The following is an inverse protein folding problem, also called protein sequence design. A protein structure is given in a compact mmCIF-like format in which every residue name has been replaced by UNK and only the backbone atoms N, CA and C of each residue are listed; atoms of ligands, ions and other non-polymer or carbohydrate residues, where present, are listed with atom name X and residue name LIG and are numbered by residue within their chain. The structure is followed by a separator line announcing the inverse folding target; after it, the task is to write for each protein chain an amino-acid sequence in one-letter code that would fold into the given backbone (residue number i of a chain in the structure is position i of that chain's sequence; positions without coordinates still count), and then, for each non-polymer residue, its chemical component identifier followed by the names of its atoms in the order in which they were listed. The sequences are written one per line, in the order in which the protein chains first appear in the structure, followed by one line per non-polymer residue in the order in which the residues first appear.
data_IF_283924118164
#
_entry.id   IF_283924118164
#
_cell.length_a   1.000
_cell.length_b   1.000
_cell.length_c   1.000
_cell.angle_alpha   90.00
_cell.angle_beta   90.00
_cell.angle_gamma   90.00
#
_symmetry.space_group_name_H-M   'P 1'
#
loop_
_entity.id
_entity.type
_entity.pdbx_description
1 polymer ?
2 non-polymer ?
3 non-polymer ?
4 water ?
#
# COMPACT_ATOMS: atom_id res chain seq x y z
N UNK A 15 -4.69 -1.83 -20.56
CA UNK A 15 -6.14 -2.06 -20.56
C UNK A 15 -6.88 -0.90 -19.88
N UNK A 16 -6.51 -0.62 -18.64
CA UNK A 16 -7.14 0.45 -17.85
C UNK A 16 -6.06 1.39 -17.34
N UNK A 17 -6.35 2.69 -17.35
CA UNK A 17 -5.42 3.68 -16.83
C UNK A 17 -5.32 3.51 -15.31
N UNK A 18 -4.18 3.03 -14.85
CA UNK A 18 -3.98 2.69 -13.45
C UNK A 18 -2.92 3.54 -12.78
N UNK A 19 -3.25 4.03 -11.58
CA UNK A 19 -2.34 4.81 -10.77
C UNK A 19 -1.99 4.00 -9.53
N UNK A 20 -0.70 3.75 -9.33
CA UNK A 20 -0.23 3.06 -8.14
C UNK A 20 -0.18 4.02 -6.96
N UNK A 21 -0.84 3.64 -5.87
CA UNK A 21 -0.81 4.43 -4.64
C UNK A 21 0.15 3.80 -3.62
N UNK A 22 1.18 4.56 -3.26
CA UNK A 22 2.14 4.13 -2.26
C UNK A 22 2.27 5.20 -1.20
N UNK A 23 2.84 4.84 -0.06
CA UNK A 23 3.06 5.80 1.00
C UNK A 23 4.05 5.30 2.01
N UNK A 24 4.82 6.22 2.60
CA UNK A 24 5.72 5.82 3.66
C UNK A 24 4.92 5.63 4.94
N UNK A 25 5.62 5.55 6.05
CA UNK A 25 5.00 5.08 7.29
C UNK A 25 4.17 6.20 7.90
N UNK A 26 2.93 5.88 8.26
CA UNK A 26 2.01 6.85 8.83
C UNK A 26 1.85 8.06 7.91
N UNK A 27 1.79 7.81 6.61
CA UNK A 27 1.73 8.86 5.61
C UNK A 27 0.35 9.49 5.48
N UNK A 28 -0.69 8.72 5.78
CA UNK A 28 -2.05 9.16 5.57
C UNK A 28 -2.65 8.54 4.32
N UNK A 29 -2.04 7.46 3.82
CA UNK A 29 -2.35 7.01 2.47
C UNK A 29 -3.71 6.32 2.36
N UNK A 30 -4.15 5.64 3.41
CA UNK A 30 -5.47 5.01 3.40
C UNK A 30 -6.55 6.08 3.38
N UNK A 31 -6.25 7.24 3.96
CA UNK A 31 -7.15 8.37 3.93
C UNK A 31 -7.19 8.95 2.51
N UNK A 32 -6.03 8.99 1.88
CA UNK A 32 -5.92 9.43 0.49
C UNK A 32 -6.74 8.50 -0.40
N UNK A 33 -6.64 7.20 -0.15
CA UNK A 33 -7.42 6.22 -0.92
C UNK A 33 -8.91 6.48 -0.77
N UNK A 34 -9.35 6.77 0.46
CA UNK A 34 -10.76 7.03 0.72
C UNK A 34 -11.25 8.27 -0.03
N UNK A 35 -10.42 9.32 -0.07
CA UNK A 35 -10.79 10.53 -0.79
C UNK A 35 -10.93 10.25 -2.29
N UNK A 36 -10.03 9.44 -2.85
CA UNK A 36 -10.16 9.03 -4.24
C UNK A 36 -11.44 8.21 -4.43
N UNK A 37 -11.72 7.35 -3.45
CA UNK A 37 -12.90 6.51 -3.49
C UNK A 37 -14.15 7.38 -3.53
N UNK A 38 -14.15 8.43 -2.72
CA UNK A 38 -15.31 9.29 -2.59
C UNK A 38 -15.50 10.20 -3.81
N UNK A 39 -14.49 10.24 -4.68
CA UNK A 39 -14.61 10.95 -5.95
C UNK A 39 -15.08 10.02 -7.06
N UNK A 40 -15.47 8.81 -6.68
CA UNK A 40 -16.04 7.85 -7.61
C UNK A 40 -15.00 7.01 -8.31
N UNK A 41 -13.77 7.01 -7.80
CA UNK A 41 -12.70 6.22 -8.40
C UNK A 41 -12.65 4.82 -7.77
N UNK A 42 -12.53 3.82 -8.62
CA UNK A 42 -12.35 2.44 -8.17
C UNK A 42 -10.96 2.27 -7.55
N UNK A 43 -10.92 1.86 -6.29
CA UNK A 43 -9.67 1.62 -5.60
C UNK A 43 -9.48 0.14 -5.34
N UNK A 44 -8.39 -0.42 -5.87
CA UNK A 44 -8.04 -1.81 -5.61
C UNK A 44 -7.00 -1.86 -4.49
N UNK A 45 -7.35 -2.53 -3.40
CA UNK A 45 -6.46 -2.63 -2.24
C UNK A 45 -5.70 -3.96 -2.23
N UNK A 46 -4.44 -3.91 -2.63
CA UNK A 46 -3.62 -5.12 -2.69
C UNK A 46 -3.45 -5.74 -1.30
N UNK A 47 -3.49 -4.90 -0.27
CA UNK A 47 -3.35 -5.37 1.10
C UNK A 47 -4.58 -6.15 1.53
N UNK A 48 -5.75 -5.67 1.12
CA UNK A 48 -7.01 -6.35 1.45
C UNK A 48 -7.09 -7.69 0.75
N UNK A 49 -6.60 -7.73 -0.48
CA UNK A 49 -6.58 -8.94 -1.27
C UNK A 49 -5.63 -9.96 -0.65
N UNK A 50 -4.48 -9.48 -0.17
CA UNK A 50 -3.49 -10.33 0.47
C UNK A 50 -4.08 -11.00 1.71
N UNK A 51 -4.83 -10.24 2.50
CA UNK A 51 -5.47 -10.80 3.68
C UNK A 51 -6.50 -11.85 3.31
N UNK A 52 -7.30 -11.54 2.29
CA UNK A 52 -8.30 -12.48 1.80
C UNK A 52 -7.63 -13.79 1.42
N UNK A 53 -6.56 -13.69 0.62
CA UNK A 53 -5.91 -14.88 0.07
C UNK A 53 -4.97 -15.55 1.07
N UNK A 54 -4.95 -15.06 2.31
CA UNK A 54 -4.25 -15.73 3.39
C UNK A 54 -5.22 -16.03 4.53
N UNK A 55 -6.48 -16.17 4.17
CA UNK A 55 -7.52 -16.63 5.09
C UNK A 55 -7.24 -18.07 5.52
N UNK A 56 -7.96 -18.51 6.54
CA UNK A 56 -7.74 -19.84 7.10
C UNK A 56 -7.86 -20.94 6.04
N UNK A 57 -6.80 -21.74 5.92
CA UNK A 57 -6.72 -22.90 5.03
C UNK A 57 -6.76 -22.58 3.53
N UNK A 58 -6.36 -21.36 3.16
CA UNK A 58 -6.01 -21.10 1.76
C UNK A 58 -4.63 -21.69 1.52
N UNK A 59 -4.28 -21.94 0.25
CA UNK A 59 -2.93 -22.42 -0.06
C UNK A 59 -1.81 -21.53 0.49
N UNK A 60 -1.92 -20.21 0.31
CA UNK A 60 -0.88 -19.29 0.77
C UNK A 60 -0.79 -19.26 2.28
N UNK A 61 -1.93 -19.35 2.94
CA UNK A 61 -1.98 -19.46 4.40
C UNK A 61 -1.17 -20.67 4.87
N UNK A 62 -1.32 -21.78 4.16
CA UNK A 62 -0.61 -23.01 4.49
C UNK A 62 0.89 -22.88 4.28
N UNK A 63 1.29 -22.26 3.18
CA UNK A 63 2.71 -22.10 2.85
C UNK A 63 3.41 -21.15 3.81
N UNK A 64 2.68 -20.11 4.23
CA UNK A 64 3.20 -19.13 5.18
C UNK A 64 3.50 -19.79 6.53
N UNK A 65 2.57 -20.59 7.02
CA UNK A 65 2.73 -21.24 8.32
C UNK A 65 3.80 -22.32 8.27
N UNK A 66 3.86 -23.05 7.15
CA UNK A 66 4.89 -24.07 6.99
C UNK A 66 6.27 -23.41 6.90
N UNK A 67 6.33 -22.25 6.26
CA UNK A 67 7.59 -21.55 6.06
C UNK A 67 8.11 -20.90 7.34
N UNK A 68 7.25 -20.14 8.01
CA UNK A 68 7.68 -19.40 9.20
C UNK A 68 7.52 -20.22 10.47
N UNK A 69 6.66 -21.25 10.42
CA UNK A 69 6.49 -22.14 11.55
C UNK A 69 5.34 -21.74 12.45
N UNK A 70 5.20 -22.44 13.56
CA UNK A 70 4.05 -22.29 14.44
C UNK A 70 3.94 -20.93 15.11
N UNK A 71 5.03 -20.16 15.13
CA UNK A 71 5.05 -18.88 15.83
C UNK A 71 4.10 -17.85 15.19
N UNK A 72 3.82 -18.00 13.90
CA UNK A 72 2.95 -17.05 13.21
C UNK A 72 1.49 -17.49 13.17
N UNK A 73 1.16 -18.55 13.92
CA UNK A 73 -0.22 -19.01 14.05
C UNK A 73 -0.79 -18.63 15.41
N UNK A 74 -1.79 -17.76 15.43
CA UNK A 74 -2.47 -17.42 16.67
C UNK A 74 -3.26 -18.62 17.18
N UNK A 75 -3.68 -18.58 18.43
CA UNK A 75 -4.54 -19.63 18.98
C UNK A 75 -5.81 -19.76 18.15
N UNK A 76 -6.22 -18.64 17.55
CA UNK A 76 -7.33 -18.60 16.60
C UNK A 76 -7.20 -19.59 15.45
N UNK A 77 -5.96 -19.89 15.06
CA UNK A 77 -5.71 -20.54 13.80
C UNK A 77 -5.61 -19.48 12.70
N UNK A 78 -5.80 -18.22 13.09
CA UNK A 78 -5.61 -17.09 12.21
C UNK A 78 -4.14 -16.70 12.20
N UNK A 79 -3.68 -16.08 11.12
CA UNK A 79 -2.29 -15.64 11.04
C UNK A 79 -2.00 -14.50 12.01
N UNK A 80 -0.82 -14.56 12.62
CA UNK A 80 -0.34 -13.45 13.44
C UNK A 80 0.28 -12.41 12.52
N UNK A 81 -0.57 -11.50 12.02
CA UNK A 81 -0.15 -10.56 10.99
C UNK A 81 0.80 -9.49 11.52
N UNK A 82 0.65 -9.13 12.79
CA UNK A 82 1.58 -8.21 13.43
C UNK A 82 2.98 -8.82 13.42
N UNK A 83 3.07 -10.09 13.83
CA UNK A 83 4.34 -10.78 13.89
C UNK A 83 4.95 -10.91 12.49
N UNK A 84 4.12 -11.26 11.51
CA UNK A 84 4.61 -11.41 10.15
C UNK A 84 5.16 -10.07 9.65
N UNK A 85 4.46 -8.98 9.91
CA UNK A 85 4.95 -7.66 9.51
C UNK A 85 6.30 -7.35 10.12
N UNK A 86 6.46 -7.68 11.40
CA UNK A 86 7.74 -7.48 12.08
C UNK A 86 8.85 -8.27 11.38
N UNK A 87 8.53 -9.50 10.97
CA UNK A 87 9.51 -10.35 10.30
C UNK A 87 9.85 -9.77 8.93
N UNK A 88 8.82 -9.43 8.16
CA UNK A 88 9.00 -8.90 6.82
C UNK A 88 9.82 -7.61 6.84
N UNK A 89 9.55 -6.75 7.81
CA UNK A 89 10.21 -5.45 7.87
C UNK A 89 11.71 -5.57 8.19
N UNK A 90 12.06 -6.55 9.02
CA UNK A 90 13.42 -6.69 9.51
C UNK A 90 14.25 -7.67 8.69
N UNK A 91 13.58 -8.52 7.92
CA UNK A 91 14.25 -9.56 7.13
C UNK A 91 13.86 -9.44 5.65
N UNK A 92 14.75 -8.86 4.85
CA UNK A 92 14.44 -8.53 3.46
C UNK A 92 14.26 -9.78 2.60
N UNK A 93 15.02 -10.83 2.91
CA UNK A 93 14.90 -12.08 2.17
C UNK A 93 13.53 -12.70 2.37
N UNK A 94 12.93 -12.44 3.53
CA UNK A 94 11.62 -12.97 3.85
C UNK A 94 10.53 -12.10 3.24
N UNK A 95 10.80 -10.79 3.14
CA UNK A 95 9.88 -9.91 2.44
C UNK A 95 9.75 -10.34 1.00
N UNK A 96 10.89 -10.63 0.38
CA UNK A 96 10.91 -11.04 -1.02
C UNK A 96 10.26 -12.41 -1.19
N UNK A 97 10.50 -13.31 -0.25
CA UNK A 97 9.91 -14.64 -0.31
C UNK A 97 8.39 -14.51 -0.28
N UNK A 98 7.88 -13.70 0.65
CA UNK A 98 6.45 -13.56 0.83
C UNK A 98 5.82 -12.84 -0.37
N UNK A 99 6.53 -11.89 -0.94
CA UNK A 99 6.03 -11.14 -2.08
C UNK A 99 5.99 -12.06 -3.30
N UNK A 100 6.97 -12.94 -3.42
CA UNK A 100 7.00 -13.90 -4.53
C UNK A 100 5.87 -14.91 -4.40
N UNK A 101 5.56 -15.31 -3.17
CA UNK A 101 4.50 -16.28 -2.92
C UNK A 101 3.13 -15.73 -3.30
N UNK A 102 2.88 -14.48 -2.90
CA UNK A 102 1.55 -13.89 -3.03
C UNK A 102 1.33 -13.21 -4.38
N UNK A 103 2.40 -12.84 -5.06
CA UNK A 103 2.29 -12.04 -6.28
C UNK A 103 1.38 -12.67 -7.35
N UNK A 104 1.56 -13.98 -7.63
CA UNK A 104 0.74 -14.63 -8.67
C UNK A 104 -0.76 -14.58 -8.38
N UNK A 105 -1.15 -14.87 -7.14
CA UNK A 105 -2.57 -14.91 -6.79
C UNK A 105 -3.13 -13.49 -6.68
N UNK A 106 -2.36 -12.56 -6.13
CA UNK A 106 -2.82 -11.18 -6.00
C UNK A 106 -3.06 -10.57 -7.37
N UNK A 107 -2.17 -10.84 -8.31
CA UNK A 107 -2.26 -10.26 -9.65
C UNK A 107 -3.53 -10.70 -10.36
N UNK A 108 -3.90 -11.96 -10.17
CA UNK A 108 -5.11 -12.49 -10.80
C UNK A 108 -6.36 -11.79 -10.27
N UNK A 109 -6.36 -11.46 -8.98
CA UNK A 109 -7.48 -10.76 -8.36
C UNK A 109 -7.54 -9.31 -8.85
N UNK A 110 -6.38 -8.68 -8.98
CA UNK A 110 -6.30 -7.31 -9.47
C UNK A 110 -6.89 -7.25 -10.87
N UNK A 111 -6.51 -8.20 -11.72
CA UNK A 111 -6.97 -8.22 -13.09
C UNK A 111 -8.49 -8.40 -13.19
N UNK A 112 -9.07 -9.20 -12.30
CA UNK A 112 -10.52 -9.35 -12.26
C UNK A 112 -11.21 -8.02 -11.99
N UNK A 113 -10.67 -7.27 -11.02
CA UNK A 113 -11.26 -6.00 -10.64
C UNK A 113 -11.04 -4.94 -11.72
N UNK A 114 -9.95 -5.05 -12.45
CA UNK A 114 -9.68 -4.11 -13.55
C UNK A 114 -10.66 -4.34 -14.71
N UNK A 115 -10.99 -5.61 -14.97
CA UNK A 115 -11.89 -5.93 -16.08
C UNK A 115 -13.25 -5.30 -15.86
N UNK A 116 -13.66 -5.18 -14.60
CA UNK A 116 -14.96 -4.63 -14.26
C UNK A 116 -14.84 -3.22 -13.69
N UNK A 117 -13.75 -2.54 -13.97
CA UNK A 117 -13.55 -1.17 -13.51
C UNK A 117 -14.55 -0.22 -14.17
N UNK A 118 -15.29 0.52 -13.34
CA UNK A 118 -16.35 1.39 -13.83
C UNK A 118 -15.95 2.87 -13.84
N UNK A 119 -14.75 3.17 -13.38
CA UNK A 119 -14.29 4.55 -13.30
C UNK A 119 -13.33 4.88 -14.45
N UNK A 120 -13.11 6.19 -14.71
CA UNK A 120 -12.27 6.63 -15.83
C UNK A 120 -10.81 6.20 -15.69
N UNK A 121 -10.35 6.11 -14.45
CA UNK A 121 -9.04 5.52 -14.16
C UNK A 121 -9.16 4.77 -12.84
N UNK A 122 -8.17 3.94 -12.55
CA UNK A 122 -8.20 3.06 -11.38
C UNK A 122 -7.02 3.35 -10.46
N UNK A 123 -7.26 3.24 -9.16
CA UNK A 123 -6.22 3.40 -8.16
C UNK A 123 -5.90 2.05 -7.54
N UNK A 124 -4.62 1.68 -7.56
CA UNK A 124 -4.17 0.43 -6.98
C UNK A 124 -3.23 0.72 -5.80
N UNK A 125 -3.70 0.46 -4.58
CA UNK A 125 -2.88 0.63 -3.40
C UNK A 125 -1.90 -0.52 -3.28
N UNK A 126 -0.61 -0.20 -3.28
CA UNK A 126 0.47 -1.18 -3.33
C UNK A 126 1.53 -0.83 -2.27
N UNK A 127 2.44 -1.76 -1.96
CA UNK A 127 3.44 -1.46 -0.93
C UNK A 127 4.49 -0.44 -1.36
N UNK A 128 5.11 0.20 -0.38
CA UNK A 128 6.11 1.25 -0.63
C UNK A 128 7.23 0.78 -1.54
N UNK A 129 7.80 -0.39 -1.23
CA UNK A 129 8.88 -0.97 -2.01
C UNK A 129 8.37 -2.03 -2.98
N UNK A 130 7.34 -1.68 -3.75
CA UNK A 130 6.74 -2.63 -4.67
C UNK A 130 7.70 -3.01 -5.79
N UNK A 131 7.67 -4.27 -6.18
CA UNK A 131 8.45 -4.74 -7.32
C UNK A 131 7.84 -4.23 -8.60
N UNK A 132 8.61 -3.43 -9.34
CA UNK A 132 8.10 -2.81 -10.56
C UNK A 132 7.79 -3.87 -11.60
N UNK A 133 8.60 -4.92 -11.64
CA UNK A 133 8.41 -6.01 -12.58
C UNK A 133 7.07 -6.70 -12.36
N UNK A 134 6.51 -6.53 -11.18
CA UNK A 134 5.20 -7.11 -10.85
C UNK A 134 4.07 -6.11 -11.11
N UNK A 135 4.44 -4.83 -11.27
CA UNK A 135 3.47 -3.78 -11.62
C UNK A 135 3.96 -2.92 -12.79
N UNK A 136 4.26 -3.56 -13.93
CA UNK A 136 4.76 -2.86 -15.11
C UNK A 136 3.69 -2.11 -15.88
N UNK A 137 2.43 -2.29 -15.48
CA UNK A 137 1.29 -1.75 -16.22
C UNK A 137 0.80 -0.40 -15.69
N UNK A 138 1.41 0.08 -14.62
CA UNK A 138 1.00 1.36 -14.02
C UNK A 138 1.37 2.54 -14.92
N UNK A 139 0.43 3.44 -15.14
CA UNK A 139 0.71 4.66 -15.89
C UNK A 139 1.43 5.67 -14.99
N UNK A 140 1.01 5.71 -13.74
CA UNK A 140 1.52 6.66 -12.77
C UNK A 140 1.76 6.00 -11.43
N UNK A 141 2.68 6.57 -10.66
CA UNK A 141 2.86 6.20 -9.26
C UNK A 141 2.67 7.45 -8.40
N UNK A 142 1.85 7.31 -7.38
CA UNK A 142 1.62 8.36 -6.39
C UNK A 142 2.21 7.92 -5.06
N UNK A 143 3.11 8.72 -4.52
CA UNK A 143 3.73 8.44 -3.23
C UNK A 143 3.27 9.47 -2.20
N UNK A 144 2.62 8.99 -1.15
CA UNK A 144 2.17 9.86 -0.06
C UNK A 144 3.19 9.84 1.06
N UNK A 145 3.64 11.03 1.48
CA UNK A 145 4.59 11.11 2.59
C UNK A 145 4.11 12.13 3.62
N UNK A 146 4.55 11.92 4.85
CA UNK A 146 4.26 12.84 5.94
C UNK A 146 5.56 13.21 6.62
N UNK A 147 5.68 14.47 7.04
CA UNK A 147 6.93 14.86 7.73
C UNK A 147 7.15 14.07 9.02
N UNK A 148 8.41 13.98 9.44
CA UNK A 148 8.82 13.20 10.61
C UNK A 148 7.96 13.47 11.83
N UNK A 149 7.74 14.75 12.14
CA UNK A 149 6.94 15.11 13.31
C UNK A 149 5.53 14.49 13.22
N UNK A 150 4.89 14.64 12.08
CA UNK A 150 3.54 14.10 11.86
C UNK A 150 3.51 12.59 12.01
N UNK A 151 4.53 11.92 11.48
CA UNK A 151 4.64 10.46 11.57
C UNK A 151 4.73 10.00 13.01
N UNK A 152 5.49 10.73 13.82
CA UNK A 152 5.68 10.34 15.21
C UNK A 152 4.38 10.45 15.98
N UNK A 153 3.66 11.55 15.76
CA UNK A 153 2.38 11.76 16.40
C UNK A 153 1.43 10.62 16.04
N UNK A 154 1.41 10.27 14.77
CA UNK A 154 0.54 9.21 14.28
C UNK A 154 0.94 7.86 14.87
N UNK A 155 2.24 7.63 15.00
CA UNK A 155 2.75 6.36 15.50
C UNK A 155 2.58 6.22 17.01
N UNK A 156 2.73 7.33 17.74
CA UNK A 156 2.57 7.29 19.19
C UNK A 156 1.10 7.08 19.55
N UNK A 157 0.20 7.70 18.79
CA UNK A 157 -1.23 7.57 19.06
C UNK A 157 -1.74 6.18 18.65
N UNK A 158 -1.19 5.62 17.58
CA UNK A 158 -1.64 4.31 17.10
C UNK A 158 -1.00 3.19 17.93
N UNK A 159 0.29 3.34 18.23
CA UNK A 159 1.05 2.29 18.89
C UNK A 159 1.09 2.46 20.40
N UNK A 160 0.64 3.63 20.88
CA UNK A 160 0.64 3.95 22.30
C UNK A 160 2.05 3.86 22.89
N UNK A 161 3.07 3.94 22.03
CA UNK A 161 4.45 3.74 22.46
C UNK A 161 5.14 5.06 22.80
N UNK A 162 6.34 4.94 23.35
CA UNK A 162 7.14 6.12 23.67
C UNK A 162 7.62 6.80 22.40
N UNK A 163 7.81 8.11 22.47
CA UNK A 163 8.28 8.89 21.33
C UNK A 163 9.61 8.38 20.81
N UNK A 164 10.47 7.93 21.71
CA UNK A 164 11.78 7.43 21.33
C UNK A 164 11.68 6.07 20.63
N UNK A 165 10.61 5.33 20.90
CA UNK A 165 10.38 4.06 20.22
C UNK A 165 9.87 4.32 18.81
N UNK A 166 9.04 5.34 18.67
CA UNK A 166 8.51 5.72 17.37
C UNK A 166 9.64 6.20 16.46
N UNK A 167 10.50 7.06 17.01
CA UNK A 167 11.66 7.55 16.28
C UNK A 167 12.54 6.38 15.85
N UNK A 168 12.68 5.41 16.74
CA UNK A 168 13.48 4.22 16.45
C UNK A 168 12.83 3.38 15.35
N UNK A 169 11.49 3.41 15.30
CA UNK A 169 10.75 2.75 14.23
C UNK A 169 10.95 3.50 12.93
N UNK A 170 10.87 4.83 12.99
CA UNK A 170 11.09 5.66 11.81
C UNK A 170 12.55 5.56 11.35
N UNK A 171 13.45 5.36 12.30
CA UNK A 171 14.88 5.30 12.00
C UNK A 171 15.22 4.11 11.12
N UNK A 172 14.37 3.09 11.14
CA UNK A 172 14.64 1.84 10.44
C UNK A 172 13.85 1.69 9.14
N UNK A 173 13.12 2.73 8.75
CA UNK A 173 12.32 2.65 7.54
C UNK A 173 13.21 2.68 6.30
N UNK A 174 12.70 2.14 5.17
CA UNK A 174 13.50 2.14 3.95
C UNK A 174 13.77 3.55 3.45
N UNK A 175 14.93 3.78 2.86
CA UNK A 175 15.22 5.08 2.28
C UNK A 175 14.30 5.29 1.09
N UNK A 176 13.81 6.52 0.96
CA UNK A 176 12.78 6.83 -0.03
C UNK A 176 13.35 7.49 -1.27
N UNK A 177 14.65 7.80 -1.24
CA UNK A 177 15.30 8.52 -2.32
C UNK A 177 14.97 7.94 -3.69
N UNK A 178 15.11 6.62 -3.83
CA UNK A 178 14.87 5.96 -5.10
C UNK A 178 13.39 5.99 -5.47
N UNK A 179 12.53 5.77 -4.48
CA UNK A 179 11.08 5.77 -4.71
C UNK A 179 10.53 7.17 -4.92
N UNK A 180 11.18 8.17 -4.32
CA UNK A 180 10.79 9.56 -4.51
C UNK A 180 11.11 10.00 -5.93
N UNK A 181 12.29 9.60 -6.42
CA UNK A 181 12.68 9.88 -7.79
C UNK A 181 11.73 9.25 -8.79
N UNK A 182 11.36 8.00 -8.53
CA UNK A 182 10.55 7.23 -9.48
C UNK A 182 9.11 7.74 -9.53
N UNK A 183 8.60 8.17 -8.38
CA UNK A 183 7.21 8.60 -8.28
C UNK A 183 6.94 9.76 -9.23
N UNK A 184 5.78 9.71 -9.89
CA UNK A 184 5.38 10.78 -10.80
C UNK A 184 4.82 11.95 -10.01
N UNK A 185 4.17 11.63 -8.90
CA UNK A 185 3.65 12.65 -7.99
C UNK A 185 3.89 12.25 -6.55
N UNK A 186 4.30 13.23 -5.75
CA UNK A 186 4.50 13.05 -4.32
C UNK A 186 3.55 13.98 -3.57
N UNK A 187 2.66 13.39 -2.78
CA UNK A 187 1.73 14.15 -1.96
C UNK A 187 2.30 14.29 -0.56
N UNK A 188 2.79 15.48 -0.24
CA UNK A 188 3.29 15.77 1.09
C UNK A 188 2.09 16.07 1.98
N UNK A 189 1.78 15.13 2.88
CA UNK A 189 0.66 15.27 3.81
C UNK A 189 1.13 15.92 5.11
N UNK A 190 1.21 17.25 5.09
CA UNK A 190 1.87 17.99 6.15
C UNK A 190 0.96 19.00 6.89
N UNK A 191 -0.33 18.99 6.61
CA UNK A 191 -1.21 19.97 7.25
C UNK A 191 -2.71 19.64 7.23
N UNK A 192 -3.11 18.56 7.88
CA UNK A 192 -4.53 18.32 8.13
C UNK A 192 -5.36 17.77 6.99
N UNK A 193 -6.54 17.24 7.35
CA UNK A 193 -7.40 16.51 6.42
C UNK A 193 -7.94 17.36 5.28
N UNK A 194 -8.20 18.63 5.54
CA UNK A 194 -8.82 19.50 4.54
C UNK A 194 -7.88 19.76 3.37
N UNK A 195 -6.63 20.07 3.65
CA UNK A 195 -5.66 20.31 2.59
C UNK A 195 -5.32 19.00 1.89
N UNK A 196 -5.38 17.90 2.63
CA UNK A 196 -5.15 16.59 2.04
C UNK A 196 -6.21 16.34 0.97
N UNK A 197 -7.46 16.63 1.31
CA UNK A 197 -8.56 16.48 0.37
C UNK A 197 -8.41 17.38 -0.84
N UNK A 198 -7.97 18.61 -0.62
CA UNK A 198 -7.77 19.55 -1.70
C UNK A 198 -6.71 19.03 -2.66
N UNK A 199 -5.62 18.50 -2.11
CA UNK A 199 -4.54 17.97 -2.92
C UNK A 199 -5.00 16.75 -3.73
N UNK A 200 -5.77 15.86 -3.11
CA UNK A 200 -6.31 14.70 -3.81
C UNK A 200 -7.20 15.15 -4.97
N UNK A 201 -8.00 16.19 -4.74
CA UNK A 201 -8.86 16.73 -5.78
C UNK A 201 -8.07 17.14 -7.02
N UNK A 202 -6.97 17.86 -6.82
CA UNK A 202 -6.15 18.32 -7.93
C UNK A 202 -5.48 17.16 -8.66
N UNK A 203 -5.08 16.13 -7.92
CA UNK A 203 -4.50 14.95 -8.52
C UNK A 203 -5.56 14.22 -9.35
N UNK A 204 -6.74 14.11 -8.77
CA UNK A 204 -7.90 13.52 -9.45
C UNK A 204 -8.14 14.19 -10.80
N UNK A 205 -8.17 15.51 -10.82
CA UNK A 205 -8.38 16.24 -12.06
C UNK A 205 -7.20 16.04 -13.03
N UNK A 206 -6.00 15.89 -12.47
CA UNK A 206 -4.83 15.62 -13.30
C UNK A 206 -4.93 14.24 -13.97
N UNK A 207 -5.34 13.23 -13.20
CA UNK A 207 -5.45 11.86 -13.72
C UNK A 207 -6.58 11.75 -14.74
N UNK A 208 -7.70 12.40 -14.49
CA UNK A 208 -8.79 12.46 -15.45
C UNK A 208 -8.30 13.03 -16.79
N UNK A 209 -7.55 14.13 -16.70
CA UNK A 209 -7.04 14.80 -17.89
C UNK A 209 -6.11 13.89 -18.68
N UNK A 210 -5.15 13.29 -18.00
CA UNK A 210 -4.15 12.45 -18.66
C UNK A 210 -4.72 11.13 -19.17
N UNK A 211 -5.69 10.55 -18.45
CA UNK A 211 -6.34 9.34 -18.92
C UNK A 211 -7.18 9.61 -20.17
N UNK A 212 -7.69 10.83 -20.29
CA UNK A 212 -8.52 11.20 -21.42
C UNK A 212 -7.74 11.25 -22.72
N UNK A 213 -6.48 11.69 -22.66
CA UNK A 213 -5.67 11.89 -23.85
C UNK A 213 -4.66 10.77 -24.10
N UNK A 214 -4.68 9.75 -23.25
CA UNK A 214 -3.70 8.66 -23.31
C UNK A 214 -4.29 7.37 -23.86
N UNK A 215 -3.76 6.93 -25.00
CA UNK A 215 -4.07 5.61 -25.55
C UNK A 215 -2.77 4.89 -25.89
X LIG B 1 -3.69 6.49 7.08
X LIG B 1 -3.98 6.97 8.38
X LIG B 1 -3.17 5.07 7.16
X LIG B 1 -1.83 5.00 6.44
X LIG B 1 -0.83 5.49 7.30
X LIG B 1 -1.53 3.56 6.07
X LIG C 1 -0.12 -10.33 5.18
X LIG C 1 0.23 -11.28 6.30
X LIG C 1 1.09 -9.50 4.82
X LIG C 1 -1.24 -9.42 5.63
X LIG C 1 -0.56 -11.11 3.96
#
# INVERSE_FOLDING_TARGET
MGHHHHHHMKEPTQMVYSVGLTGNIASGKSTVAEFFSELGINVIYADKIAKELTSKNTPCYQDIISHFGSSVVLNNGELDRKRIRDIIFSNSNERLWLESLLHPVIRKKIEEQLIVCTSPYCLIEIPLLFNKHHYPYLQKVLLVIAPLESQLDRIVKRDHCTKKQALAILATQPNLEQRLEAADDVLINESGLSELKAKVNKLHQKYLREAKIKQ
BU2 C1 O1 C2 C3 O3 C4
PO4 P O1 O2 O3 O4
#
